data_IF_567318554646
#
_entry.id   IF_567318554646
#
_cell.length_a   1.000
_cell.length_b   1.000
_cell.length_c   1.000
_cell.angle_alpha   90.00
_cell.angle_beta   90.00
_cell.angle_gamma   90.00
#
_symmetry.space_group_name_H-M   'P 1'
#
loop_
_entity.id
_entity.type
_entity.pdbx_description
1 polymer ?
#
# COMPACT_ATOMS: atom_id res chain seq x y z
N UNK A 1 7.42 -42.45 -14.67
CA UNK A 1 7.82 -42.34 -13.19
C UNK A 1 6.45 -42.17 -12.72
N UNK A 2 6.02 -42.90 -11.36
CA UNK A 2 4.42 -42.87 -10.40
C UNK A 2 5.19 -41.16 -9.73
N UNK A 3 4.30 -40.71 -8.75
CA UNK A 3 4.38 -39.78 -7.99
C UNK A 3 4.94 -40.77 -7.21
N UNK A 4 4.68 -41.38 -6.53
CA UNK A 4 5.29 -42.12 -5.60
C UNK A 4 6.92 -42.26 -5.66
N UNK A 5 7.30 -43.10 -7.03
CA UNK A 5 8.32 -43.05 -7.89
C UNK A 5 9.56 -42.02 -7.41
N UNK A 6 8.73 -41.02 -7.75
CA UNK A 6 8.84 -39.47 -7.76
C UNK A 6 9.34 -38.97 -6.63
N UNK A 7 8.39 -38.69 -5.47
CA UNK A 7 8.62 -39.20 -4.52
C UNK A 7 9.63 -39.43 -3.58
N UNK A 8 9.60 -40.47 -3.66
CA UNK A 8 11.61 -41.34 -2.70
C UNK A 8 12.36 -41.15 -3.43
N UNK A 9 12.30 -41.00 -4.60
CA UNK A 9 13.68 -40.43 -5.60
C UNK A 9 13.66 -39.17 -4.95
N UNK A 10 13.19 -38.43 -4.81
CA UNK A 10 13.36 -36.89 -4.18
C UNK A 10 13.82 -36.91 -2.79
N UNK A 11 12.67 -37.89 -1.79
CA UNK A 11 13.61 -38.25 -0.28
C UNK A 11 15.28 -38.75 -0.05
N UNK A 12 15.26 -39.68 -1.01
CA UNK A 12 16.54 -40.28 -0.97
C UNK A 12 17.94 -39.09 -1.43
N UNK A 13 17.33 -38.13 -2.38
CA UNK A 13 18.70 -37.15 -2.19
C UNK A 13 18.28 -35.89 -1.46
N UNK A 14 17.17 -35.80 -0.42
CA UNK A 14 17.29 -34.81 0.52
C UNK A 14 18.10 -34.82 1.48
N UNK A 15 19.29 -33.27 1.85
CA UNK A 15 19.98 -33.76 2.80
C UNK A 15 19.36 -33.39 4.45
N UNK A 16 18.31 -33.09 4.47
CA UNK A 16 16.91 -32.80 5.73
C UNK A 16 16.10 -32.96 5.45
N UNK A 17 15.00 -33.17 6.54
CA UNK A 17 13.45 -33.79 6.33
C UNK A 17 12.58 -32.65 5.59
N UNK A 18 11.91 -32.61 4.89
CA UNK A 18 10.81 -31.57 4.36
C UNK A 18 10.43 -30.54 5.64
N UNK A 19 10.39 -29.23 5.09
CA UNK A 19 9.29 -28.45 6.25
C UNK A 19 9.08 -27.11 5.14
N UNK A 20 7.80 -27.41 5.36
CA UNK A 20 7.00 -28.11 5.53
C UNK A 20 6.65 -29.44 4.51
N UNK A 21 6.03 -30.56 5.69
CA UNK A 21 5.50 -32.02 5.20
C UNK A 21 5.39 -31.39 3.66
N UNK A 22 4.54 -30.58 2.77
CA UNK A 22 4.66 -30.34 1.37
C UNK A 22 5.22 -30.36 0.78
N UNK A 23 6.55 -30.12 1.38
CA UNK A 23 7.87 -29.78 0.25
C UNK A 23 7.71 -30.47 -0.82
N UNK A 24 7.82 -31.44 -0.84
CA UNK A 24 7.98 -32.62 -2.37
C UNK A 24 7.19 -32.19 -2.82
N UNK A 25 5.69 -32.73 -2.39
CA UNK A 25 4.49 -32.58 -3.61
C UNK A 25 4.29 -31.14 -3.62
N UNK A 26 4.75 -30.51 -3.26
CA UNK A 26 4.35 -28.77 -3.61
C UNK A 26 5.91 -28.67 -4.91
N UNK A 27 6.97 -29.17 -4.72
CA UNK A 27 8.22 -29.22 -6.14
C UNK A 27 7.54 -29.59 -7.00
N UNK A 28 6.41 -30.90 -7.15
CA UNK A 28 6.71 -32.05 -8.12
C UNK A 28 5.31 -31.43 -8.62
N UNK A 29 4.28 -30.77 -8.06
CA UNK A 29 3.55 -29.67 -8.64
C UNK A 29 3.51 -28.69 -9.53
N UNK A 30 5.19 -27.69 -8.94
CA UNK A 30 5.76 -27.06 -9.78
C UNK A 30 6.41 -27.65 -10.88
N UNK A 31 6.85 -28.56 -10.49
CA UNK A 31 8.02 -29.15 -12.08
C UNK A 31 6.77 -29.65 -13.24
N UNK A 32 5.49 -29.95 -12.95
CA UNK A 32 4.37 -30.06 -13.67
C UNK A 32 3.49 -29.06 -14.26
N UNK A 33 3.83 -27.68 -13.75
CA UNK A 33 3.67 -26.21 -14.26
C UNK A 33 1.96 -26.19 -13.35
N UNK A 34 1.53 -27.28 -12.63
CA UNK A 34 0.26 -27.11 -11.92
C UNK A 34 -0.09 -25.95 -10.94
N UNK A 35 1.33 -26.01 -10.13
CA UNK A 35 1.43 -24.75 -9.42
C UNK A 35 0.94 -23.00 -10.09
N UNK A 36 -0.13 -23.04 -10.41
CA UNK A 36 -0.28 -21.50 -11.11
C UNK A 36 0.61 -20.12 -10.01
N UNK A 37 1.26 -19.54 -10.59
CA UNK A 37 1.77 -18.71 -9.53
C UNK A 37 1.27 -17.56 -8.38
N UNK A 38 2.00 -17.79 -7.72
CA UNK A 38 1.08 -17.42 -6.64
C UNK A 38 1.17 -15.88 -6.34
N UNK A 39 2.26 -15.15 -6.72
CA UNK A 39 2.12 -13.90 -7.40
C UNK A 39 2.24 -13.40 -8.65
N UNK A 40 1.68 -12.52 -9.18
CA UNK A 40 1.61 -11.86 -10.38
C UNK A 40 3.70 -11.75 -10.79
N UNK A 41 4.09 -12.21 -12.15
CA UNK A 41 4.85 -11.54 -12.87
C UNK A 41 4.91 -9.74 -12.74
N UNK A 42 5.98 -9.12 -12.34
CA UNK A 42 5.80 -7.78 -12.13
C UNK A 42 6.86 -7.95 -13.51
N UNK A 43 6.92 -6.45 -14.20
CA UNK A 43 7.74 -5.74 -15.21
C UNK A 43 8.89 -5.91 -14.61
N UNK A 44 10.26 -5.38 -15.15
CA UNK A 44 11.02 -4.70 -14.68
C UNK A 44 10.84 -3.18 -15.09
N UNK A 45 11.93 -2.17 -14.16
CA UNK A 45 11.51 -0.93 -14.19
C UNK A 45 12.27 -0.33 -15.47
N UNK A 46 11.03 0.33 -15.96
CA UNK A 46 11.90 1.26 -17.57
C UNK A 46 12.58 2.88 -17.10
N UNK A 47 13.23 3.20 -16.64
CA UNK A 47 14.28 3.87 -16.64
C UNK A 47 14.29 5.01 -16.67
N UNK A 48 14.20 4.72 -18.65
CA UNK A 48 13.69 5.62 -19.60
C UNK A 48 12.42 6.56 -19.56
N UNK A 49 11.60 5.56 -19.11
CA UNK A 49 10.08 6.42 -19.19
C UNK A 49 10.29 7.00 -18.07
N UNK A 50 10.40 6.73 -16.59
CA UNK A 50 10.65 7.24 -15.23
C UNK A 50 11.17 8.57 -15.71
N UNK A 51 12.50 8.67 -16.05
CA UNK A 51 12.90 10.09 -16.80
C UNK A 51 11.94 11.06 -17.38
N UNK A 52 11.67 10.26 -18.74
CA UNK A 52 10.69 10.97 -18.99
C UNK A 52 9.48 11.93 -18.58
N UNK A 53 9.15 10.45 -17.49
CA UNK A 53 7.59 11.41 -16.73
C UNK A 53 8.26 12.07 -15.80
N UNK A 54 9.59 12.17 -15.40
CA UNK A 54 9.72 13.17 -14.67
C UNK A 54 10.24 14.35 -14.78
N UNK A 55 10.55 14.75 -16.14
CA UNK A 55 10.94 15.90 -16.93
C UNK A 55 10.14 17.26 -16.99
N UNK A 56 8.91 16.59 -17.05
CA UNK A 56 7.70 17.86 -17.07
C UNK A 56 6.31 17.67 -16.18
N UNK A 57 7.07 16.23 -15.55
CA UNK A 57 5.87 16.03 -14.28
C UNK A 57 5.43 17.16 -13.02
N UNK A 58 4.14 16.45 -12.38
CA UNK A 58 3.51 17.24 -11.22
C UNK A 58 4.66 17.30 -10.45
N UNK A 59 5.37 18.36 -9.51
CA UNK A 59 5.89 18.13 -8.43
C UNK A 59 4.71 18.41 -6.84
N UNK A 60 6.23 17.77 -6.24
CA UNK A 60 5.20 17.82 -4.74
C UNK A 60 4.22 19.43 -4.44
N UNK A 61 4.82 20.27 -4.87
CA UNK A 61 4.09 21.55 -4.71
C UNK A 61 2.60 21.63 -5.44
N UNK A 62 3.01 21.11 -6.83
CA UNK A 62 1.41 21.54 -7.29
C UNK A 62 0.47 20.43 -6.97
N UNK A 63 0.43 19.36 -6.06
CA UNK A 63 -0.11 18.39 -5.31
C UNK A 63 -1.19 19.54 -4.26
N UNK A 64 -0.22 20.14 -3.61
CA UNK A 64 -0.36 20.89 -2.25
C UNK A 64 -1.74 21.99 -2.82
N UNK A 65 -0.78 22.94 -3.97
CA UNK A 65 -1.83 23.66 -4.27
C UNK A 65 -2.81 23.46 -5.40
N UNK A 66 -2.96 22.39 -5.87
CA UNK A 66 -3.79 21.57 -6.48
C UNK A 66 -5.38 20.96 -5.99
N UNK A 67 -4.95 20.63 -4.81
CA UNK A 67 -5.72 20.22 -3.44
C UNK A 67 -6.92 20.31 -3.66
N UNK A 68 -8.50 19.96 -4.20
CA UNK A 68 -9.64 20.87 -3.73
C UNK A 68 -9.92 20.83 -2.06
N UNK A 69 -9.36 19.55 -1.39
CA UNK A 69 -9.62 20.12 0.38
C UNK A 69 -8.42 20.99 0.69
N UNK A 70 -8.72 21.73 1.37
CA UNK A 70 -8.45 23.01 2.13
C UNK A 70 -7.46 22.54 2.56
N UNK A 71 -5.68 22.59 2.93
CA UNK A 71 -4.64 21.90 3.41
C UNK A 71 -4.63 23.16 4.60
N UNK A 72 -4.68 23.20 5.58
CA UNK A 72 -4.16 24.11 6.63
C UNK A 72 -2.24 23.63 7.08
N UNK A 73 -1.89 24.23 7.07
CA UNK A 73 0.11 24.21 7.86
C UNK A 73 -0.32 24.31 9.19
N UNK A 74 0.35 22.90 10.13
CA UNK A 74 0.38 22.26 11.61
C UNK A 74 -0.35 21.93 12.41
N UNK A 75 -2.05 21.59 11.18
CA UNK A 75 -3.34 21.05 11.76
C UNK A 75 -3.10 19.61 11.32
N UNK A 76 -3.50 19.06 12.33
CA UNK A 76 -3.64 17.44 12.31
C UNK A 76 -4.66 17.28 11.94
N UNK A 77 -5.38 16.53 10.69
CA UNK A 77 -6.79 16.31 10.09
C UNK A 77 -6.65 14.98 9.83
N UNK A 78 -6.11 14.08 10.82
CA UNK A 78 -6.36 13.24 10.51
C UNK A 78 -7.60 12.35 10.56
N UNK A 79 -8.28 12.62 11.56
CA UNK A 79 -9.80 12.34 12.05
C UNK A 79 -10.75 12.70 10.98
N UNK A 80 -10.23 13.56 10.14
CA UNK A 80 -11.43 14.65 8.82
C UNK A 80 -11.07 14.20 7.60
N UNK A 81 -9.82 13.70 7.44
CA UNK A 81 -9.01 12.97 6.02
C UNK A 81 -9.74 11.43 6.36
N UNK A 82 -9.98 10.68 7.34
CA UNK A 82 -10.06 9.75 7.49
C UNK A 82 -11.44 9.11 7.52
N UNK A 83 -12.16 10.35 7.67
CA UNK A 83 -13.47 10.31 7.67
C UNK A 83 -14.24 10.65 6.25
N UNK A 84 -13.15 11.03 5.40
CA UNK A 84 -13.85 11.38 3.98
C UNK A 84 -13.37 10.26 3.20
N UNK A 85 -12.41 9.42 3.48
CA UNK A 85 -11.25 8.43 2.76
C UNK A 85 -12.29 7.30 3.15
N UNK A 86 -12.73 7.26 3.90
CA UNK A 86 -13.16 5.38 5.00
C UNK A 86 -14.70 6.03 5.36
N UNK A 87 -15.96 6.32 4.84
CA UNK A 87 -16.95 7.22 5.67
C UNK A 87 -18.35 6.19 6.09
N UNK A 88 -18.74 6.42 6.89
CA UNK A 88 -19.33 5.73 7.85
C UNK A 88 -18.51 5.29 9.21
N UNK A 89 -18.76 3.95 9.55
CA UNK A 89 -18.05 3.23 10.49
C UNK A 89 -17.82 2.09 10.41
N UNK A 90 -16.51 1.94 9.25
CA UNK A 90 -16.14 0.53 8.48
C UNK A 90 -15.19 -0.11 10.02
N UNK A 91 -14.65 -1.52 9.47
CA UNK A 91 -13.97 -1.75 10.30
C UNK A 91 -12.37 -1.28 10.10
N UNK A 92 -11.45 -0.49 10.75
CA UNK A 92 -10.06 -0.28 10.25
C UNK A 92 -9.27 -1.10 10.83
N UNK A 93 -8.13 -1.28 10.24
CA UNK A 93 -7.00 -2.10 10.89
C UNK A 93 -5.82 -0.61 10.89
N UNK A 94 -5.58 -0.11 11.92
CA UNK A 94 -4.46 0.70 12.23
C UNK A 94 -3.68 0.26 12.93
N UNK A 95 -2.26 1.06 12.91
CA UNK A 95 -1.00 0.53 13.83
C UNK A 95 -0.38 1.27 14.14
N UNK A 96 0.38 1.61 15.07
CA UNK A 96 1.46 2.32 15.16
C UNK A 96 2.81 1.31 14.72
N UNK A 97 2.98 0.36 14.22
CA UNK A 97 3.44 -0.35 14.11
C UNK A 97 3.30 -2.09 13.14
N UNK A 98 3.72 -2.46 12.37
CA UNK A 98 3.05 -3.80 11.79
C UNK A 98 2.96 -5.01 13.15
N UNK A 99 3.58 -4.84 14.43
CA UNK A 99 3.73 -5.50 15.41
C UNK A 99 2.47 -5.03 16.44
N UNK A 100 2.01 -3.58 16.72
CA UNK A 100 0.96 -2.85 17.77
C UNK A 100 0.56 -2.52 16.42
N UNK A 101 -0.84 -3.18 16.52
CA UNK A 101 -2.09 -2.97 15.54
C UNK A 101 -3.43 -3.59 16.19
N UNK A 102 -4.53 -2.72 15.70
CA UNK A 102 -5.65 -3.56 16.08
C UNK A 102 -6.43 -3.37 14.89
N UNK A 103 -7.80 -4.06 14.85
CA UNK A 103 -8.65 -3.59 14.17
C UNK A 103 -9.81 -3.52 14.84
N UNK A 104 -10.45 -2.29 14.69
CA UNK A 104 -11.87 -1.50 15.27
C UNK A 104 -12.61 -0.44 14.12
N UNK A 105 -14.10 -0.57 14.96
CA UNK A 105 -14.62 0.01 13.92
C UNK A 105 -14.40 1.46 14.36
N UNK A 106 -14.15 2.05 12.81
CA UNK A 106 -14.11 3.63 12.89
C UNK A 106 -14.42 4.20 14.02
N UNK A 107 -15.76 4.70 14.86
CA UNK A 107 -16.07 5.59 15.75
C UNK A 107 -14.65 4.74 16.92
N UNK A 108 -14.15 3.08 17.05
CA UNK A 108 -13.76 3.19 18.26
C UNK A 108 -12.31 3.92 18.22
N UNK A 109 -11.76 4.24 16.75
CA UNK A 109 -10.29 5.16 16.78
C UNK A 109 -10.50 6.57 17.16
N UNK A 110 -11.67 7.28 17.40
CA UNK A 110 -11.77 8.83 17.35
C UNK A 110 -11.10 9.54 18.68
N UNK A 111 -10.21 10.48 18.14
CA UNK A 111 -9.78 11.62 18.75
C UNK A 111 -8.00 10.70 18.96
N UNK A 112 -7.49 9.90 18.12
CA UNK A 112 -6.53 8.75 18.48
C UNK A 112 -6.15 8.68 16.91
N UNK A 113 -6.40 8.85 16.24
CA UNK A 113 -5.97 8.26 14.38
C UNK A 113 -4.39 8.95 14.14
N UNK A 114 -4.44 10.41 14.84
CA UNK A 114 -3.27 11.00 15.28
C UNK A 114 -1.49 10.21 15.48
N UNK A 115 -1.97 9.45 16.13
CA UNK A 115 -1.12 8.52 16.71
C UNK A 115 -0.14 7.30 16.40
N UNK A 116 -1.23 7.42 15.14
CA UNK A 116 -0.86 5.93 14.59
C UNK A 116 -0.26 6.00 12.90
N UNK A 117 1.17 5.00 13.19
CA UNK A 117 1.84 5.35 11.50
C UNK A 117 1.26 5.08 10.10
N UNK A 118 -0.19 3.51 10.66
CA UNK A 118 -0.16 2.40 9.90
C UNK A 118 -1.73 2.86 9.67
N UNK A 119 -1.97 2.37 7.99
CA UNK A 119 -3.78 1.73 8.26
C UNK A 119 -3.45 1.00 6.90
N UNK A 120 -4.90 -0.03 6.99
CA UNK A 120 -4.82 -1.17 6.03
C UNK A 120 -5.93 0.00 4.77
N UNK A 121 -5.06 0.08 3.64
CA UNK A 121 -6.11 0.83 2.50
C UNK A 121 -7.37 0.73 2.25
N UNK A 122 -8.24 -0.94 2.65
CA UNK A 122 -9.32 -1.59 2.19
C UNK A 122 -9.95 -1.94 3.76
N UNK A 123 -10.98 -1.72 3.89
CA UNK A 123 -11.67 -1.95 5.11
C UNK A 123 -11.79 -2.97 5.14
N UNK A 124 -11.52 -3.76 6.80
CA UNK A 124 -11.98 -5.21 7.07
C UNK A 124 -13.07 -5.50 7.38
N UNK A 125 -13.39 -6.78 7.11
CA UNK A 125 -14.78 -7.29 7.17
C UNK A 125 -15.29 -7.80 8.68
N UNK A 126 -14.54 -8.22 9.86
CA UNK A 126 -14.44 -8.34 10.71
C UNK A 126 -13.26 -7.49 11.96
N UNK A 127 -12.99 -8.14 13.38
CA UNK A 127 -12.63 -7.61 14.00
C UNK A 127 -10.88 -8.35 14.13
N UNK A 128 -11.25 -10.16 13.71
CA UNK A 128 -10.31 -10.40 13.33
C UNK A 128 -10.46 -11.54 12.19
N UNK A 129 -9.74 -12.24 11.40
CA UNK A 129 -9.81 -13.27 11.02
C UNK A 129 -9.03 -14.60 11.00
N UNK A 130 -8.83 -15.06 10.02
CA UNK A 130 -7.49 -16.28 10.11
C UNK A 130 -6.30 -15.91 9.07
N UNK A 131 -5.27 -16.68 9.69
CA UNK A 131 -4.04 -16.46 9.12
C UNK A 131 -3.97 -17.01 7.89
N UNK A 132 -3.11 -17.34 7.15
CA UNK A 132 -2.71 -18.48 6.14
C UNK A 132 -2.17 -19.87 7.09
N UNK A 133 -1.84 -19.94 8.12
CA UNK A 133 -1.02 -20.95 9.31
C UNK A 133 -2.49 -21.47 10.07
N UNK A 134 -3.70 -20.59 9.87
CA UNK A 134 -5.07 -21.04 10.75
C UNK A 134 -5.32 -20.39 12.24
N UNK A 135 -3.92 -18.94 12.66
CA UNK A 135 -3.96 -18.53 13.55
C UNK A 135 -5.03 -17.06 13.29
N UNK A 136 -6.05 -16.78 14.93
CA UNK A 136 -6.69 -15.76 14.33
C UNK A 136 -5.23 -14.62 14.72
N UNK A 137 -6.02 -13.34 14.16
CA UNK A 137 -5.15 -11.67 13.88
C UNK A 137 -6.52 -11.35 13.39
N UNK A 138 -6.07 -9.82 14.04
CA UNK A 138 -6.90 -8.69 13.47
C UNK A 138 -6.52 -8.17 11.54
N UNK A 139 -4.88 -8.43 11.62
CA UNK A 139 -4.55 -7.70 10.34
C UNK A 139 -4.22 -9.33 9.48
N UNK A 140 -5.00 -9.82 8.92
CA UNK A 140 -5.24 -11.02 7.35
C UNK A 140 -6.19 -10.49 6.33
N UNK A 141 -5.28 -11.57 5.35
CA UNK A 141 -5.97 -11.53 3.78
C UNK A 141 -7.12 -11.51 3.94
N UNK A 142 -7.66 -13.00 4.82
CA UNK A 142 -9.01 -13.78 4.87
C UNK A 142 -10.34 -12.04 5.45
N UNK A 143 -9.48 -11.30 6.39
CA UNK A 143 -10.60 -10.32 7.23
C UNK A 143 -9.83 -9.35 6.40
N UNK A 144 -9.73 -8.72 4.95
CA UNK A 144 -9.68 -7.88 4.38
C UNK A 144 -11.01 -7.70 3.37
N UNK A 145 -11.76 -6.93 2.70
CA UNK A 145 -12.87 -6.88 2.72
C UNK A 145 -12.03 -6.39 0.64
N UNK A 146 -13.01 -6.49 -0.14
CA UNK A 146 -12.89 -5.76 -1.54
C UNK A 146 -11.97 -4.10 -1.46
N UNK A 147 -10.73 -4.00 -2.23
CA UNK A 147 -9.82 -3.20 -2.27
C UNK A 147 -10.91 -1.95 -2.10
N UNK A 148 -10.26 -0.80 -1.38
CA UNK A 148 -11.30 0.66 -1.06
C UNK A 148 -10.25 1.47 -1.90
N UNK A 149 -8.52 1.49 -1.65
CA UNK A 149 -8.09 1.98 -2.48
C UNK A 149 -7.09 1.15 -2.86
N UNK A 150 -6.10 1.35 -4.18
CA UNK A 150 -4.87 1.03 -4.42
C UNK A 150 -3.89 1.81 -4.03
N UNK A 151 -2.45 1.68 -3.07
CA UNK A 151 -2.06 2.41 -2.73
C UNK A 151 -0.33 2.31 -3.89
N UNK A 152 -0.53 2.95 -4.66
CA UNK A 152 0.82 3.39 -5.05
C UNK A 152 2.22 3.66 -4.74
N UNK A 153 3.11 3.40 -4.09
CA UNK A 153 4.03 3.95 -2.98
C UNK A 153 5.55 4.17 -4.35
N UNK A 154 6.01 5.02 -4.27
CA UNK A 154 6.82 5.90 -5.16
C UNK A 154 8.32 6.15 -4.14
N UNK A 155 9.14 5.41 -4.14
CA UNK A 155 10.55 5.94 -3.61
C UNK A 155 11.92 5.69 -4.26
N UNK A 156 11.97 5.71 -4.96
CA UNK A 156 12.98 6.28 -6.16
C UNK A 156 12.83 7.29 -6.78
N UNK A 157 14.13 7.95 -6.55
CA UNK A 157 14.94 9.31 -7.02
C UNK A 157 13.99 10.45 -6.03
N UNK A 158 14.07 11.91 -5.98
CA UNK A 158 13.77 13.15 -5.43
C UNK A 158 12.30 12.45 -5.39
N UNK A 159 11.60 13.37 -4.28
CA UNK A 159 10.31 13.42 -4.63
C UNK A 159 9.78 13.99 -5.37
N UNK A 160 9.86 15.10 -6.16
CA UNK A 160 9.72 15.65 -6.84
C UNK A 160 9.26 14.90 -8.32
N UNK A 161 10.46 13.78 -8.43
CA UNK A 161 10.25 12.61 -9.68
C UNK A 161 9.21 11.62 -9.29
N UNK A 162 8.88 11.40 -7.89
CA UNK A 162 8.03 10.77 -7.56
C UNK A 162 6.65 11.27 -7.31
N UNK A 163 6.11 12.45 -7.10
CA UNK A 163 5.36 12.95 -7.59
C UNK A 163 4.96 13.13 -9.22
N UNK A 164 5.75 13.53 -9.52
CA UNK A 164 5.61 13.20 -11.40
C UNK A 164 5.10 11.70 -11.87
N UNK A 165 5.57 10.57 -11.06
CA UNK A 165 5.33 9.25 -11.11
C UNK A 165 3.81 9.25 -10.91
N UNK A 166 3.48 9.78 -9.60
CA UNK A 166 2.04 9.59 -9.01
C UNK A 166 0.77 10.53 -9.91
N UNK A 167 1.67 11.36 -10.52
CA UNK A 167 0.63 12.76 -11.26
C UNK A 167 0.32 12.22 -12.59
N UNK A 168 1.13 11.27 -13.29
CA UNK A 168 1.42 10.86 -14.59
C UNK A 168 0.26 9.20 -14.48
N UNK A 169 0.50 8.63 -13.11
CA UNK A 169 -0.74 7.66 -13.21
C UNK A 169 -2.17 8.44 -12.48
N UNK A 170 -2.30 9.22 -12.15
CA UNK A 170 -3.52 10.09 -11.89
C UNK A 170 -4.20 10.29 -12.93
N UNK A 171 -3.55 10.46 -14.27
CA UNK A 171 -4.26 10.48 -15.53
C UNK A 171 -5.20 9.09 -15.63
N UNK A 172 -4.45 8.04 -15.36
CA UNK A 172 -5.20 6.43 -15.88
C UNK A 172 -6.07 6.12 -14.73
N UNK A 173 -5.95 6.43 -13.15
CA UNK A 173 -7.53 6.29 -12.58
C UNK A 173 -7.60 7.22 -11.21
N UNK A 174 -8.87 7.70 -11.14
CA UNK A 174 -9.16 8.29 -10.03
C UNK A 174 -8.13 8.64 -8.78
N UNK A 175 -7.12 9.26 -8.55
CA UNK A 175 -6.46 9.61 -7.31
C UNK A 175 -6.87 10.04 -6.14
N UNK A 176 -7.75 9.69 -5.55
CA UNK A 176 -7.55 10.34 -3.92
C UNK A 176 -7.36 11.23 -2.61
N UNK A 177 -5.82 10.86 -2.72
CA UNK A 177 -5.29 11.32 -1.94
C UNK A 177 -3.51 11.06 -2.23
N UNK A 178 -3.02 12.06 -1.90
CA UNK A 178 -1.19 11.86 -1.73
C UNK A 178 -0.57 12.35 -0.46
N UNK A 179 -0.44 11.27 0.01
CA UNK A 179 0.71 10.76 1.50
C UNK A 179 2.30 11.00 1.44
N UNK A 180 2.60 11.81 2.16
CA UNK A 180 4.15 11.69 2.49
C UNK A 180 4.37 11.02 3.50
N UNK A 181 5.36 9.82 3.41
CA UNK A 181 5.30 8.78 4.24
C UNK A 181 6.70 9.19 5.68
N UNK A 182 6.74 10.41 5.70
CA UNK A 182 7.65 11.26 7.04
C UNK A 182 8.77 11.06 6.84
N UNK A 183 9.33 10.42 5.83
CA UNK A 183 10.70 10.18 5.53
C UNK A 183 11.29 10.26 3.96
N UNK A 184 10.44 9.91 3.44
CA UNK A 184 11.47 9.33 1.98
C UNK A 184 10.19 9.09 0.15
N UNK A 185 9.39 8.52 0.90
CA UNK A 185 8.39 8.35 -0.02
C UNK A 185 7.36 8.76 -0.33
N UNK A 186 6.57 8.70 -1.20
CA UNK A 186 5.14 9.33 -2.15
C UNK A 186 3.87 7.84 -1.80
N UNK A 187 2.93 8.48 -1.40
CA UNK A 187 1.92 7.22 -1.85
C UNK A 187 0.68 7.73 -2.64
N UNK A 188 0.49 7.06 -3.31
CA UNK A 188 -0.45 7.64 -4.39
C UNK A 188 -2.15 6.96 -4.19
N UNK A 189 -3.36 7.35 -3.49
CA UNK A 189 -3.68 6.60 -3.19
C UNK A 189 -5.28 6.53 -4.26
N UNK A 190 -5.68 5.48 -5.14
CA UNK A 190 -6.13 5.57 -6.05
C UNK A 190 -7.45 4.97 -5.98
N UNK A 191 -8.60 5.52 -6.23
CA UNK A 191 -9.50 4.58 -6.07
C UNK A 191 -10.07 3.61 -7.07
N UNK A 192 -10.43 2.32 -6.44
CA UNK A 192 -10.65 0.80 -6.94
C UNK A 192 -12.52 0.73 -7.30
N UNK A 193 -13.21 1.39 -6.18
CA UNK A 193 -14.57 1.42 -6.81
C UNK A 193 -15.17 0.81 -8.18
N UNK A 194 -15.83 0.12 -8.55
CA UNK A 194 -16.48 0.05 -9.77
C UNK A 194 -15.08 -0.81 -10.58
N UNK A 195 -13.71 -1.24 -10.34
CA UNK A 195 -13.03 -1.20 -10.94
C UNK A 195 -12.75 -3.03 -10.36
N UNK A 196 -12.50 -4.00 -11.64
CA UNK A 196 -12.15 -5.23 -11.94
C UNK A 196 -10.45 -5.46 -11.51
N UNK A 197 -10.26 -7.04 -10.72
CA UNK A 197 -9.11 -7.21 -10.17
C UNK A 197 -8.08 -7.21 -11.47
N UNK A 198 -8.68 -7.50 -12.51
CA UNK A 198 -7.76 -7.90 -13.74
C UNK A 198 -7.38 -5.93 -14.43
N UNK A 199 -8.53 -5.14 -14.08
CA UNK A 199 -7.98 -3.91 -14.47
C UNK A 199 -7.25 -3.37 -13.79
N UNK A 200 -7.39 -3.46 -12.01
CA UNK A 200 -6.21 -3.16 -11.06
C UNK A 200 -5.06 -3.76 -10.74
N UNK A 201 -4.79 -4.92 -11.50
CA UNK A 201 -4.13 -5.71 -11.92
C UNK A 201 -2.77 -4.81 -13.21
N UNK A 202 -3.48 -5.04 -14.32
CA UNK A 202 -2.86 -3.91 -15.18
C UNK A 202 -2.61 -2.76 -14.50
N UNK A 203 -2.93 -1.70 -14.23
CA UNK A 203 -2.61 -0.65 -13.82
C UNK A 203 -1.60 -0.17 -12.78
N UNK A 204 -1.60 -1.54 -11.65
CA UNK A 204 -0.26 -1.74 -10.68
C UNK A 204 1.07 -2.51 -11.84
N UNK A 205 0.79 -3.16 -12.59
CA UNK A 205 2.05 -3.57 -13.31
C UNK A 205 2.56 -2.45 -14.06
N UNK A 206 1.82 -1.52 -14.49
CA UNK A 206 2.43 -0.20 -15.12
C UNK A 206 2.77 0.80 -14.04
N UNK A 207 2.29 1.24 -12.52
CA UNK A 207 3.17 1.18 -12.14
C UNK A 207 4.11 0.88 -11.32
N UNK A 208 4.25 -0.40 -11.53
CA UNK A 208 5.58 -1.35 -11.03
C UNK A 208 6.56 -0.95 -12.44
N UNK A 209 6.36 -0.48 -13.36
CA UNK A 209 7.13 -0.99 -14.96
C UNK A 209 7.85 0.99 -14.44
N UNK A 210 7.27 1.64 -13.61
CA UNK A 210 7.28 2.95 -13.29
C UNK A 210 8.12 2.79 -11.84
N UNK A 211 8.37 1.29 -11.19
CA UNK A 211 9.19 1.61 -9.96
C UNK A 211 8.42 1.68 -8.99
N UNK A 212 6.93 1.04 -8.79
CA UNK A 212 6.37 0.95 -7.74
C UNK A 212 6.32 -0.06 -6.89
N UNK A 213 5.86 0.28 -5.46
CA UNK A 213 6.79 -1.24 -4.61
C UNK A 213 5.33 -2.18 -5.07
N UNK A 214 6.16 -3.36 -5.24
CA UNK A 214 5.13 -4.73 -5.60
C UNK A 214 4.62 -5.31 -4.65
N UNK A 215 4.78 -4.50 -3.24
CA UNK A 215 4.07 -5.39 -1.71
C UNK A 215 2.62 -4.85 -1.54
N UNK A 216 2.45 -3.35 -2.07
CA UNK A 216 1.32 -2.29 -2.22
C UNK A 216 -0.02 -3.49 -2.95
N UNK A 217 0.52 -4.47 -3.89
CA UNK A 217 -0.61 -5.32 -4.29
C UNK A 217 -1.16 -6.41 -3.59
N UNK A 218 -0.78 -6.32 -2.39
CA UNK A 218 -1.51 -7.41 -1.21
C UNK A 218 -2.44 -6.62 -0.40
N UNK A 219 -3.72 -6.70 -0.54
CA UNK A 219 -4.45 -5.92 0.08
C UNK A 219 -4.81 -5.73 1.06
N UNK A 220 -4.19 -6.63 1.93
CA UNK A 220 -3.96 -6.17 3.44
C UNK A 220 -2.50 -5.50 3.69
N UNK A 221 -1.61 -5.12 2.96
CA UNK A 221 -0.78 -4.24 3.87
C UNK A 221 -0.80 -3.02 4.04
N UNK A 222 -0.15 -2.77 4.78
CA UNK A 222 0.07 -1.26 5.67
C UNK A 222 0.56 -0.57 4.29
N UNK A 223 -0.24 0.79 4.82
CA UNK A 223 0.38 1.73 3.96
C UNK A 223 0.31 3.08 5.29
N UNK A 224 0.58 4.66 5.11
CA UNK A 224 0.99 5.51 5.73
C UNK A 224 -0.57 6.21 5.97
N UNK A 225 -0.44 5.84 7.67
CA UNK A 225 -1.85 7.18 7.82
C UNK A 225 -1.73 8.56 7.57
N UNK A 226 -2.80 8.96 6.70
CA UNK A 226 -2.60 10.33 6.21
C UNK A 226 -2.85 11.25 7.23
N UNK A 227 -1.61 12.12 7.91
CA UNK A 227 -1.55 12.95 8.95
C UNK A 227 -1.21 12.03 9.91
N UNK A 228 -0.91 11.21 10.23
CA UNK A 228 -0.73 10.20 11.34
C UNK A 228 0.93 10.76 11.49
N UNK A 229 1.54 10.41 12.88
CA UNK A 229 2.83 10.31 13.08
C UNK A 229 3.43 8.99 12.94
N UNK A 230 4.91 9.43 12.68
CA UNK A 230 5.61 7.87 12.61
C UNK A 230 6.19 7.40 13.64
N UNK A 231 6.02 6.50 14.54
CA UNK A 231 6.38 5.88 15.56
C UNK A 231 7.55 5.46 15.68
N UNK A 232 8.28 5.08 14.59
CA UNK A 232 9.58 5.19 14.75
C UNK A 232 10.56 6.05 15.01
N UNK A 233 10.39 7.29 14.94
CA UNK A 233 10.77 8.50 15.33
C UNK A 233 11.33 9.07 13.93
N UNK A 234 11.35 8.62 13.10
CA UNK A 234 12.36 8.62 11.63
C UNK A 234 11.51 10.02 11.60
N UNK A 235 12.08 11.28 11.10
CA UNK A 235 11.85 12.64 10.27
C UNK A 235 12.76 12.69 9.43
N UNK A 236 12.16 13.84 8.65
CA UNK A 236 12.91 14.46 7.46
C UNK A 236 11.92 15.52 7.47
N UNK A 237 13.09 16.72 6.65
CA UNK A 237 12.03 17.81 6.02
C UNK A 237 12.49 18.04 4.71
N UNK A 238 12.49 16.72 4.07
CA UNK A 238 12.64 16.91 2.62
C UNK A 238 11.37 17.51 1.54
N UNK A 239 10.15 18.00 2.23
CA UNK A 239 9.08 18.31 1.69
C UNK A 239 9.53 19.91 2.07
N UNK A 240 10.53 20.34 2.44
CA UNK A 240 10.44 22.21 2.70
C UNK A 240 11.81 22.05 1.70
N UNK A 241 12.33 21.39 1.40
CA UNK A 241 13.57 21.37 -0.19
C UNK A 241 12.42 21.02 -1.55
N UNK A 242 10.63 20.74 -1.21
CA UNK A 242 10.01 20.82 -2.39
C UNK A 242 9.18 22.04 -2.55
N UNK A 243 9.13 22.79 -1.50
CA UNK A 243 8.59 24.53 -1.25
C UNK A 243 7.70 24.04 -0.61
N UNK A 244 7.08 22.76 0.38
CA UNK A 244 6.15 22.62 0.50
C UNK A 244 6.55 21.97 2.73
N UNK A 245 6.17 23.18 3.44
CA UNK A 245 6.25 23.22 4.58
C UNK A 245 4.77 23.65 5.53
N UNK A 246 4.87 21.96 5.46
CA UNK A 246 3.33 22.11 5.72
C UNK A 246 2.75 21.59 7.16
N UNK A 247 3.75 20.39 7.63
CA UNK A 247 3.61 19.38 8.97
C UNK A 247 4.93 19.78 9.49
N UNK A 248 5.03 19.62 10.53
CA UNK A 248 6.44 19.01 11.78
C UNK A 248 7.00 18.02 10.95
N UNK A 249 8.19 17.55 11.72
CA UNK A 249 9.19 16.65 10.71
C UNK A 249 8.80 15.39 11.57
N UNK A 250 8.57 13.92 10.81
CA UNK A 250 8.05 13.00 11.40
C UNK A 250 6.52 12.89 11.50
N UNK A 251 6.07 13.61 10.43
CA UNK A 251 4.44 13.73 10.47
C UNK A 251 4.41 12.84 9.01
N UNK A 252 3.31 12.13 8.62
CA UNK A 252 2.83 11.75 7.63
C UNK A 252 1.41 12.83 6.42
N UNK A 253 2.47 13.56 6.05
CA UNK A 253 1.70 14.45 5.83
C UNK A 253 0.91 14.41 4.48
N UNK A 254 -0.29 14.64 4.78
CA UNK A 254 -1.02 14.82 3.27
C UNK A 254 -0.97 16.01 2.43
N UNK A 255 -0.83 15.54 1.40
CA UNK A 255 -0.29 16.56 0.33
C UNK A 255 -1.44 17.06 -1.14
N UNK A 256 -2.50 16.15 -1.03
CA UNK A 256 -3.68 16.44 -2.16
C UNK A 256 -4.66 15.46 -1.39
N UNK A 257 -5.95 15.78 -1.28
CA UNK A 257 -6.84 14.88 -1.09
C UNK A 257 -7.88 15.56 -2.08
N UNK A 258 -8.90 15.01 -2.75
CA UNK A 258 -9.93 15.14 -3.52
C UNK A 258 -11.54 14.20 -3.08
N UNK A 259 -11.79 14.87 -2.22
CA UNK A 259 -13.15 14.15 -1.77
C UNK A 259 -14.67 13.94 -2.92
N UNK A 260 -14.70 14.16 -4.03
CA UNK A 260 -15.25 14.37 -5.28
C UNK A 260 -14.76 12.98 -5.74
N UNK A 261 -13.53 12.53 -6.17
CA UNK A 261 -13.75 10.66 -6.55
C UNK A 261 -14.05 9.64 -5.98
N UNK A 262 -13.96 10.15 -4.31
CA UNK A 262 -14.20 9.12 -3.53
C UNK A 262 -15.66 8.43 -3.35
N UNK A 263 -16.39 9.21 -3.91
CA UNK A 263 -17.83 9.17 -3.75
C UNK A 263 -18.66 7.32 -3.86
#
# INVERSE_FOLDING_TARGET
MTNEQAIEMIEAMMTRNPNPPSEIEDALRSARGERKPSAPQWPVVNEEQVQAIAEDGMRVIDFWQASPFEMQKGENRAEEIIDILFPGNPWLCVGRSARLFATQRREKWRGRLDRFSLIVPSPMTSQTGLTKDGRTSCHTLNNTGPRRFLIIEADRGSLDQQAAVIGHLGSYAPLAAVVFSGSKSLHGWFVCKGASEDTLLRFMRYAVLLGADTRMWLRSQFCRMPDGRRYDGKTSTALSSCGVDVMPAGWQALLYLDPNVIR
#
